data_IF_344274945519
#
_entry.id   IF_344274945519
#
_cell.length_a   1.000
_cell.length_b   1.000
_cell.length_c   1.000
_cell.angle_alpha   90.00
_cell.angle_beta   90.00
_cell.angle_gamma   90.00
#
_symmetry.space_group_name_H-M   'P 1'
#
loop_
_entity.id
_entity.type
_entity.pdbx_description
1 polymer ?
#
# COMPACT_ATOMS: atom_id res chain seq x y z
N UNK A 1 -45.80 64.06 -31.97
CA UNK A 1 -45.79 62.80 -31.85
C UNK A 1 -44.35 62.69 -31.14
N UNK A 2 -44.05 61.88 -30.38
CA UNK A 2 -42.79 61.11 -29.84
C UNK A 2 -42.91 59.92 -29.46
N UNK A 3 -42.34 58.83 -30.14
CA UNK A 3 -42.41 57.29 -30.31
C UNK A 3 -41.55 56.61 -29.63
N UNK A 4 -41.63 56.79 -27.52
CA UNK A 4 -40.75 56.11 -27.03
C UNK A 4 -40.45 54.54 -26.83
N UNK A 5 -39.22 53.98 -27.94
CA UNK A 5 -39.15 52.92 -28.09
C UNK A 5 -38.11 51.85 -26.72
N UNK A 6 -39.01 51.08 -26.03
CA UNK A 6 -38.87 50.08 -24.48
C UNK A 6 -38.35 49.23 -25.35
N UNK A 7 -37.03 49.03 -25.51
CA UNK A 7 -36.57 48.05 -26.42
C UNK A 7 -34.59 47.59 -25.05
N UNK A 8 -34.93 48.59 -23.83
CA UNK A 8 -33.58 47.57 -23.24
C UNK A 8 -34.22 47.66 -21.70
N UNK A 9 -34.31 46.16 -21.85
CA UNK A 9 -34.15 45.32 -20.10
C UNK A 9 -34.72 43.96 -20.03
N UNK A 10 -34.31 42.93 -21.13
CA UNK A 10 -34.44 41.81 -20.90
C UNK A 10 -33.28 40.68 -20.91
N UNK A 11 -32.87 40.76 -19.25
CA UNK A 11 -31.20 39.57 -19.64
C UNK A 11 -30.72 40.73 -19.05
N UNK A 12 -30.33 40.55 -17.47
CA UNK A 12 -29.20 40.62 -16.61
C UNK A 12 -28.81 40.50 -15.46
N UNK A 13 -30.05 39.10 -14.86
CA UNK A 13 -29.91 39.01 -13.41
C UNK A 13 -29.79 37.35 -13.34
N UNK A 14 -30.02 36.61 -14.38
CA UNK A 14 -30.18 35.11 -14.64
C UNK A 14 -28.92 35.00 -14.85
N UNK A 15 -27.78 35.47 -16.02
CA UNK A 15 -26.55 34.93 -15.93
C UNK A 15 -25.87 35.14 -15.01
N UNK A 16 -25.60 35.32 -14.25
CA UNK A 16 -24.28 35.64 -12.81
C UNK A 16 -24.92 34.59 -11.69
N UNK A 17 -26.58 33.87 -11.56
CA UNK A 17 -26.71 33.14 -10.87
C UNK A 17 -26.39 31.57 -11.35
N UNK A 18 -26.49 31.62 -12.73
CA UNK A 18 -26.02 29.89 -13.74
C UNK A 18 -24.46 30.36 -13.85
N UNK A 19 -24.20 31.29 -13.60
CA UNK A 19 -22.08 31.07 -13.54
C UNK A 19 -21.92 30.74 -12.33
N UNK A 20 -22.46 31.42 -11.52
CA UNK A 20 -22.57 31.07 -9.31
C UNK A 20 -22.80 29.48 -9.18
N UNK A 21 -23.59 28.64 -9.59
CA UNK A 21 -24.57 27.44 -9.67
C UNK A 21 -23.14 27.04 -10.84
N UNK A 22 -22.84 26.65 -11.63
CA UNK A 22 -21.54 26.31 -12.36
C UNK A 22 -20.27 26.31 -11.97
N UNK A 23 -20.14 27.05 -11.00
CA UNK A 23 -18.70 27.36 -10.09
C UNK A 23 -18.80 26.42 -9.21
N UNK A 24 -20.15 26.23 -8.40
CA UNK A 24 -20.49 25.37 -6.95
C UNK A 24 -20.46 24.16 -7.51
N UNK A 25 -20.77 23.47 -8.60
CA UNK A 25 -20.90 22.20 -9.55
C UNK A 25 -19.13 21.70 -9.83
N UNK A 26 -18.31 22.31 -10.83
CA UNK A 26 -16.99 22.30 -10.76
C UNK A 26 -16.84 22.01 -9.41
N UNK A 27 -16.41 22.83 -8.90
CA UNK A 27 -15.78 22.49 -7.06
C UNK A 27 -16.14 21.88 -6.81
N UNK A 28 -17.55 21.31 -6.66
CA UNK A 28 -17.82 19.76 -5.85
C UNK A 28 -17.66 18.60 -7.04
N UNK A 29 -17.48 18.89 -7.92
CA UNK A 29 -17.00 17.76 -8.98
C UNK A 29 -14.67 17.38 -8.92
N UNK A 30 -14.55 18.59 -8.58
CA UNK A 30 -13.40 18.38 -8.68
C UNK A 30 -12.86 17.50 -6.98
N UNK A 31 -13.71 18.39 -6.11
CA UNK A 31 -13.59 17.73 -4.38
C UNK A 31 -13.74 16.16 -4.45
N UNK A 32 -14.75 15.91 -5.32
CA UNK A 32 -15.23 14.24 -5.39
C UNK A 32 -14.47 13.48 -6.52
N UNK A 33 -13.69 14.33 -6.90
CA UNK A 33 -12.59 13.62 -7.87
C UNK A 33 -11.31 13.43 -7.50
N UNK A 34 -11.07 14.43 -6.35
CA UNK A 34 -9.57 14.20 -4.94
C UNK A 34 -10.04 13.35 -4.37
N UNK A 35 -11.20 13.07 -3.82
CA UNK A 35 -11.77 12.29 -2.79
C UNK A 35 -11.39 10.13 -3.19
N UNK A 36 -11.19 9.76 -4.22
CA UNK A 36 -11.32 8.99 -5.21
C UNK A 36 -9.47 8.22 -5.40
N UNK A 37 -8.57 9.28 -5.25
CA UNK A 37 -7.13 9.29 -5.20
C UNK A 37 -6.67 8.38 -4.08
N UNK A 38 -7.44 7.90 -3.54
CA UNK A 38 -6.55 7.02 -2.30
C UNK A 38 -5.98 5.74 -3.02
N UNK A 39 -5.22 5.63 -3.61
CA UNK A 39 -4.87 3.95 -4.11
C UNK A 39 -4.16 3.83 -2.59
N UNK A 40 -4.41 2.57 -2.35
CA UNK A 40 -3.63 1.60 -1.59
C UNK A 40 -2.47 0.98 -2.06
N UNK A 41 -1.46 1.43 -1.63
CA UNK A 41 -0.40 0.36 -2.15
C UNK A 41 -0.05 -0.70 -1.30
N UNK A 42 -0.83 -1.78 -1.68
CA UNK A 42 -0.25 -2.82 -1.00
C UNK A 42 1.16 -3.13 -1.36
N UNK A 43 2.18 -3.04 -0.25
CA UNK A 43 3.69 -3.30 -0.43
C UNK A 43 3.54 -4.58 -0.14
N UNK A 44 3.59 -5.66 -1.21
CA UNK A 44 3.52 -7.23 -0.72
C UNK A 44 5.28 -7.24 -0.10
N UNK A 45 5.23 -7.59 0.76
CA UNK A 45 6.69 -8.10 1.56
C UNK A 45 6.32 -9.05 2.44
N UNK A 46 7.58 -9.79 2.99
CA UNK A 46 7.76 -10.88 4.26
C UNK A 46 8.01 -10.23 5.46
N UNK A 47 7.56 -10.94 6.24
CA UNK A 47 7.39 -10.89 8.11
C UNK A 47 8.24 -12.30 8.51
N UNK A 48 9.35 -11.71 9.67
CA UNK A 48 9.70 -12.48 10.40
C UNK A 48 8.95 -13.18 11.80
N UNK A 49 8.90 -14.10 12.51
CA UNK A 49 7.80 -14.30 13.74
C UNK A 49 8.31 -13.88 14.69
N UNK A 50 10.02 -13.36 14.84
CA UNK A 50 11.03 -12.97 15.85
C UNK A 50 12.05 -11.69 15.31
N UNK A 51 12.22 -11.12 16.28
CA UNK A 51 13.26 -9.77 15.74
C UNK A 51 14.69 -10.54 16.24
N UNK A 52 14.96 -12.21 17.08
CA UNK A 52 15.53 -12.15 17.82
C UNK A 52 15.64 -13.98 18.36
N UNK A 53 16.33 -14.98 18.15
CA UNK A 53 16.33 -16.14 18.34
C UNK A 53 17.49 -16.16 19.72
N UNK A 54 16.87 -16.65 20.21
CA UNK A 54 17.92 -16.83 21.84
C UNK A 54 17.91 -18.68 21.98
N UNK A 55 19.00 -19.30 21.67
CA UNK A 55 19.05 -20.32 21.67
C UNK A 55 19.59 -21.60 22.80
N UNK A 56 18.63 -22.08 23.69
CA UNK A 56 18.85 -22.77 24.53
C UNK A 56 20.08 -23.70 24.66
N UNK A 57 20.86 -23.83 25.37
CA UNK A 57 22.19 -25.29 25.37
C UNK A 57 21.78 -26.65 25.37
N UNK A 58 20.39 -26.62 26.13
CA UNK A 58 19.94 -27.85 25.80
C UNK A 58 19.32 -28.51 24.43
N UNK A 59 18.68 -27.69 23.59
CA UNK A 59 17.58 -27.53 22.31
C UNK A 59 19.17 -28.19 21.23
N UNK A 60 18.68 -29.03 20.37
CA UNK A 60 19.81 -29.45 19.09
C UNK A 60 18.59 -28.57 18.04
N UNK A 61 17.49 -27.81 17.83
CA UNK A 61 17.15 -27.41 17.17
C UNK A 61 16.32 -25.87 17.43
N UNK A 62 16.30 -24.82 17.08
CA UNK A 62 15.06 -23.67 16.89
C UNK A 62 14.53 -23.49 15.55
N UNK A 63 12.74 -23.26 15.71
CA UNK A 63 12.40 -22.95 14.45
C UNK A 63 11.96 -21.15 14.19
N UNK A 64 12.48 -20.78 13.30
CA UNK A 64 11.66 -19.37 12.53
C UNK A 64 10.50 -20.00 12.28
N UNK A 65 9.68 -18.82 12.21
CA UNK A 65 8.47 -18.65 11.45
C UNK A 65 9.09 -17.58 10.57
N UNK A 66 8.82 -18.04 9.01
CA UNK A 66 8.80 -16.97 7.87
C UNK A 66 7.32 -16.77 7.34
N UNK A 67 6.93 -15.95 7.15
CA UNK A 67 5.53 -15.67 6.89
C UNK A 67 5.96 -14.18 5.60
N UNK A 68 4.97 -15.07 4.42
CA UNK A 68 5.29 -14.22 3.21
C UNK A 68 3.63 -13.12 3.87
N UNK A 69 3.53 -11.50 3.45
CA UNK A 69 2.66 -10.94 3.60
C UNK A 69 2.28 -10.30 2.15
N UNK A 70 2.48 -10.83 0.76
CA UNK A 70 2.14 -10.13 -0.80
C UNK A 70 1.33 -11.11 -0.36
N UNK A 71 -0.04 -11.02 -1.24
CA UNK A 71 -1.10 -12.12 -1.29
C UNK A 71 -0.66 -12.97 -2.69
N UNK A 72 -0.29 -12.28 -3.70
CA UNK A 72 0.46 -13.21 -4.97
C UNK A 72 1.62 -13.10 -6.03
N UNK A 73 2.48 -12.80 -4.16
CA UNK A 73 4.02 -13.03 -4.70
C UNK A 73 5.01 -13.39 -3.86
N UNK A 74 5.91 -14.42 -4.87
CA UNK A 74 6.42 -15.05 -4.23
C UNK A 74 8.21 -14.40 -4.03
N UNK A 75 8.65 -14.50 -2.89
CA UNK A 75 9.61 -14.54 -2.42
C UNK A 75 10.39 -16.17 -2.25
N UNK A 76 11.91 -15.31 -2.79
CA UNK A 76 13.10 -17.01 -2.42
C UNK A 76 14.09 -16.20 -1.14
N UNK A 77 13.93 -16.86 -0.34
CA UNK A 77 14.67 -16.52 0.55
C UNK A 77 16.16 -17.06 1.06
N UNK A 78 16.62 -16.59 1.07
CA UNK A 78 18.01 -17.64 1.45
C UNK A 78 18.73 -17.07 2.98
N UNK A 79 18.96 -17.90 3.83
CA UNK A 79 19.63 -18.28 5.11
C UNK A 79 20.88 -18.17 5.37
N UNK A 80 21.58 -17.13 5.92
CA UNK A 80 23.40 -17.35 6.64
C UNK A 80 23.25 -16.92 7.98
N UNK A 81 24.41 -17.34 8.57
CA UNK A 81 24.57 -17.21 9.70
C UNK A 81 25.81 -16.52 9.97
N UNK A 82 26.21 -15.27 10.39
CA UNK A 82 27.41 -14.39 10.91
C UNK A 82 27.89 -14.75 11.92
N UNK A 83 29.55 -14.75 12.14
CA UNK A 83 30.19 -14.66 13.26
C UNK A 83 30.50 -13.06 13.21
N UNK A 84 30.27 -12.79 14.34
CA UNK A 84 30.73 -11.29 14.85
C UNK A 84 32.24 -11.50 15.74
N UNK A 85 32.95 -12.56 16.18
CA UNK A 85 33.64 -13.34 16.02
C UNK A 85 34.86 -13.59 15.17
N UNK A 86 35.82 -12.93 14.52
CA UNK A 86 36.71 -13.36 13.59
C UNK A 86 37.32 -14.36 14.30
N UNK A 87 37.57 -15.39 15.06
CA UNK A 87 38.18 -16.40 15.38
C UNK A 87 37.57 -17.76 16.33
N UNK A 88 36.23 -17.94 16.51
CA UNK A 88 35.55 -19.17 16.78
C UNK A 88 34.49 -19.60 15.93
N UNK A 89 35.26 -20.40 15.16
CA UNK A 89 34.28 -21.45 13.81
C UNK A 89 33.04 -22.15 14.50
N UNK A 90 31.86 -21.12 14.39
CA UNK A 90 30.44 -21.84 14.45
C UNK A 90 30.27 -23.00 13.71
N UNK A 91 30.76 -24.36 14.09
CA UNK A 91 30.50 -25.29 13.48
C UNK A 91 28.74 -25.62 13.20
N UNK A 92 28.10 -24.72 12.52
CA UNK A 92 26.87 -24.83 11.89
C UNK A 92 27.26 -25.71 10.60
N UNK A 93 26.47 -26.69 9.99
CA UNK A 93 26.60 -27.03 9.47
C UNK A 93 25.70 -25.83 8.26
N UNK A 94 27.51 -25.36 6.95
CA UNK A 94 26.89 -24.92 5.66
C UNK A 94 25.71 -25.45 4.54
N UNK A 95 24.76 -25.98 5.02
CA UNK A 95 24.05 -25.94 3.87
C UNK A 95 23.11 -24.77 3.26
N UNK A 96 23.66 -24.68 2.30
CA UNK A 96 23.09 -23.17 1.75
C UNK A 96 21.63 -23.62 1.12
N UNK A 97 20.99 -23.49 2.05
CA UNK A 97 19.15 -23.67 1.88
C UNK A 97 18.38 -22.76 1.01
N UNK A 98 18.29 -22.52 0.33
CA UNK A 98 17.17 -21.72 -0.78
C UNK A 98 16.08 -22.51 -0.85
N UNK A 99 14.57 -21.53 -0.39
CA UNK A 99 13.56 -21.84 -0.05
C UNK A 99 12.66 -20.76 -0.99
N UNK A 100 11.52 -21.30 -1.66
CA UNK A 100 10.22 -20.91 -2.32
C UNK A 100 9.42 -20.62 -1.23
N UNK A 101 9.44 -19.12 -0.89
CA UNK A 101 8.09 -19.13 0.32
C UNK A 101 6.86 -18.70 -0.85
N UNK A 102 5.99 -19.57 -1.24
CA UNK A 102 4.62 -19.13 -1.96
C UNK A 102 3.72 -18.74 -0.95
N UNK A 103 2.76 -17.88 -1.36
CA UNK A 103 1.66 -18.02 -0.61
C UNK A 103 0.18 -18.68 -0.91
N UNK A 104 -0.20 -19.76 0.25
CA UNK A 104 -1.02 -20.74 0.04
C UNK A 104 -2.23 -19.59 -0.34
N UNK A 105 -3.28 -20.06 -0.98
CA UNK A 105 -4.53 -18.97 -1.04
C UNK A 105 -6.02 -19.55 -0.01
N UNK A 106 -6.21 -18.92 0.84
CA UNK A 106 -6.77 -19.25 1.73
C UNK A 106 -8.09 -19.93 1.33
N UNK A 107 -8.31 -21.30 1.09
CA UNK A 107 -9.88 -21.58 0.45
C UNK A 107 -10.40 -21.17 1.34
N UNK A 108 -11.75 -20.71 0.80
CA UNK A 108 -12.82 -20.57 1.19
C UNK A 108 -13.94 -21.53 2.06
N UNK A 109 -13.85 -21.68 3.13
CA UNK A 109 -14.72 -22.44 3.92
C UNK A 109 -16.62 -22.23 4.03
#
# INVERSE_FOLDING_TARGET
MRWISKNKCFSNRNINSLLKTQYVIRAGALFLLSAISINAIAAGGFGLGSTRLVYPSDSQQITLSVQNGGANTSYLIQSWIDDNQSSKKVRILWLRLLYLCYQREKKPH
#
